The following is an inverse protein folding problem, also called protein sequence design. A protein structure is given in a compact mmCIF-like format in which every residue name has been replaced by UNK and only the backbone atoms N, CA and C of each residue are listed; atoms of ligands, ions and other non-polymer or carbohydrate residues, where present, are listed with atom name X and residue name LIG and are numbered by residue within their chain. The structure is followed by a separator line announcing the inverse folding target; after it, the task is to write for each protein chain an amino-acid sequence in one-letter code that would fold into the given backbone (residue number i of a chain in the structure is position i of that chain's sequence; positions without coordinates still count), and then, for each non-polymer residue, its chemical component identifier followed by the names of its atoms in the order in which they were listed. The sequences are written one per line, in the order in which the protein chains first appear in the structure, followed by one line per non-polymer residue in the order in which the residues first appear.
data_IF_189889975415
#
_entry.id   IF_189889975415
#
_cell.length_a   1.000
_cell.length_b   1.000
_cell.length_c   1.000
_cell.angle_alpha   90.00
_cell.angle_beta   90.00
_cell.angle_gamma   90.00
#
_symmetry.space_group_name_H-M   'P 1'
#
loop_
_entity.id
_entity.type
_entity.pdbx_description
1 polymer ?
#
# COMPACT_ATOMS: atom_id res chain seq x y z
N UNK A 1 -6.13 3.21 -40.30
CA UNK A 1 -6.71 3.40 -39.41
C UNK A 1 -6.68 3.61 -38.41
N UNK A 2 -5.38 3.80 -37.88
CA UNK A 2 -4.64 4.22 -36.65
C UNK A 2 -4.81 3.19 -35.69
N UNK A 3 -5.35 1.62 -35.68
CA UNK A 3 -5.93 0.77 -34.97
C UNK A 3 -3.94 0.13 -34.85
N UNK A 4 -3.92 -0.39 -33.93
CA UNK A 4 -3.06 -1.39 -33.35
C UNK A 4 -3.66 -2.71 -33.49
N UNK A 5 -2.96 -4.08 -34.53
CA UNK A 5 -3.42 -4.89 -34.25
C UNK A 5 -2.23 -6.19 -33.87
N UNK A 6 -2.80 -6.74 -32.99
CA UNK A 6 -2.04 -7.95 -31.98
C UNK A 6 -2.75 -9.21 -32.43
N UNK A 7 -1.46 -9.92 -32.93
CA UNK A 7 -2.32 -11.00 -33.53
C UNK A 7 -1.56 -12.43 -32.39
N UNK A 8 -2.83 -13.36 -31.70
CA UNK A 8 -2.07 -14.33 -30.72
C UNK A 8 -1.48 -15.10 -31.63
N UNK A 9 -0.72 -15.67 -30.45
CA UNK A 9 0.02 -17.43 -30.71
C UNK A 9 -0.66 -18.67 -29.76
N UNK A 10 -0.93 -19.26 -30.50
CA UNK A 10 -1.83 -20.38 -29.37
C UNK A 10 -1.35 -21.38 -29.83
N UNK A 11 -1.84 -22.62 -29.34
CA UNK A 11 -0.88 -24.24 -29.38
C UNK A 11 -0.75 -24.17 -31.26
N UNK A 12 0.22 -25.03 -31.20
CA UNK A 12 0.93 -26.06 -29.86
C UNK A 12 2.13 -25.31 -29.76
N UNK A 13 2.67 -25.37 -28.26
CA UNK A 13 3.76 -24.78 -27.43
C UNK A 13 3.14 -24.19 -25.94
N UNK A 14 4.37 -23.97 -25.57
CA UNK A 14 4.10 -23.43 -23.97
C UNK A 14 3.35 -22.33 -23.59
N UNK A 15 3.28 -21.48 -24.60
CA UNK A 15 2.09 -19.93 -24.78
C UNK A 15 0.63 -20.49 -25.03
N UNK A 16 0.26 -21.65 -25.19
CA UNK A 16 -1.23 -22.10 -25.39
C UNK A 16 -2.06 -21.71 -23.66
N UNK A 17 -3.19 -21.51 -24.15
CA UNK A 17 -4.54 -21.43 -23.25
C UNK A 17 -5.51 -21.94 -23.22
N UNK A 18 -5.79 -23.30 -22.24
CA UNK A 18 -6.82 -24.18 -21.68
C UNK A 18 -8.07 -22.97 -22.69
N UNK A 19 -8.90 -23.87 -23.59
CA UNK A 19 -10.04 -23.36 -23.91
C UNK A 19 -10.10 -21.82 -24.87
N UNK A 20 -8.49 -21.74 -25.29
CA UNK A 20 -8.75 -20.63 -26.11
C UNK A 20 -8.30 -21.39 -27.62
N UNK A 21 -8.85 -20.43 -28.25
CA UNK A 21 -8.35 -20.73 -30.20
C UNK A 21 -6.69 -20.80 -30.27
N UNK A 22 -6.50 -21.44 -31.27
CA UNK A 22 -4.97 -21.32 -31.45
C UNK A 22 -4.28 -20.29 -31.91
N UNK A 23 -5.15 -19.22 -32.76
CA UNK A 23 -4.97 -17.87 -33.21
C UNK A 23 -6.24 -17.05 -32.58
N UNK A 24 -5.85 -15.64 -33.13
CA UNK A 24 -6.45 -14.88 -32.95
C UNK A 24 -5.86 -13.41 -33.04
N UNK A 25 -6.47 -12.68 -33.76
CA UNK A 25 -6.31 -11.25 -34.27
C UNK A 25 -6.85 -9.95 -33.47
N UNK A 26 -6.40 -9.43 -32.75
CA UNK A 26 -6.93 -8.54 -31.83
C UNK A 26 -6.81 -6.95 -32.76
N UNK A 27 -7.92 -5.90 -32.32
CA UNK A 27 -7.74 -4.97 -33.28
C UNK A 27 -7.91 -4.09 -31.56
N UNK A 28 -7.13 -3.00 -31.16
CA UNK A 28 -7.32 -2.24 -30.72
C UNK A 28 -7.17 -0.78 -31.46
N UNK A 29 -8.04 0.04 -30.63
CA UNK A 29 -8.38 1.34 -30.93
C UNK A 29 -7.97 2.39 -30.10
N UNK A 30 -7.37 3.43 -30.18
CA UNK A 30 -7.32 4.60 -29.05
C UNK A 30 -8.71 5.04 -28.78
N UNK A 31 -8.66 5.46 -27.20
CA UNK A 31 -9.88 6.00 -27.14
C UNK A 31 -9.89 7.18 -26.45
N UNK A 32 -9.22 8.15 -27.12
CA UNK A 32 -8.53 9.52 -26.75
C UNK A 32 -8.44 9.97 -25.39
N UNK A 33 -8.53 8.83 -24.34
CA UNK A 33 -8.11 9.26 -23.23
C UNK A 33 -6.26 8.80 -23.04
N UNK A 34 -6.05 9.88 -22.12
CA UNK A 34 -4.17 9.58 -21.44
C UNK A 34 -4.75 8.64 -20.16
N UNK A 35 -3.70 7.72 -19.83
CA UNK A 35 -3.34 7.56 -18.78
C UNK A 35 -1.87 7.83 -17.96
N UNK A 36 -2.19 7.83 -16.80
CA UNK A 36 -1.06 8.36 -15.98
C UNK A 36 0.03 7.38 -16.01
N UNK A 37 1.20 7.44 -16.44
CA UNK A 37 2.24 6.38 -16.30
C UNK A 37 3.54 6.70 -16.11
N UNK A 38 4.81 5.84 -15.90
CA UNK A 38 6.28 6.58 -16.32
C UNK A 38 6.25 5.70 -17.32
N UNK A 39 6.69 7.28 -18.40
CA UNK A 39 6.40 7.24 -19.71
C UNK A 39 8.26 6.96 -19.99
N UNK A 40 8.94 7.16 -19.54
CA UNK A 40 10.64 7.18 -19.47
C UNK A 40 11.09 7.39 -18.76
N UNK A 41 11.93 6.53 -17.92
CA UNK A 41 13.80 6.30 -17.11
C UNK A 41 14.86 6.80 -18.20
N UNK A 42 15.30 7.92 -17.67
CA UNK A 42 17.04 8.17 -18.47
C UNK A 42 18.33 8.58 -17.30
N UNK A 43 18.89 7.64 -17.77
CA UNK A 43 20.61 8.15 -17.15
C UNK A 43 20.67 9.60 -16.87
N UNK A 44 21.22 10.21 -15.15
CA UNK A 44 22.17 11.07 -15.48
C UNK A 44 23.38 10.87 -14.85
N UNK A 45 24.16 11.52 -14.74
CA UNK A 45 25.81 11.74 -13.84
C UNK A 45 25.51 11.40 -12.37
N UNK A 46 24.79 11.56 -12.09
CA UNK A 46 24.59 11.78 -10.50
C UNK A 46 22.74 11.27 -10.34
N UNK A 47 22.17 10.36 -11.31
CA UNK A 47 20.96 10.04 -10.60
C UNK A 47 19.89 9.12 -11.76
N UNK A 48 19.11 9.19 -11.63
CA UNK A 48 17.95 8.52 -12.73
C UNK A 48 16.59 10.24 -12.86
N UNK A 49 16.19 10.18 -14.01
CA UNK A 49 15.21 11.29 -14.18
C UNK A 49 13.96 9.97 -14.46
N UNK A 50 12.90 10.50 -14.23
CA UNK A 50 11.73 9.90 -14.70
C UNK A 50 10.55 10.58 -15.12
N UNK A 51 10.55 10.60 -16.41
CA UNK A 51 9.14 11.20 -17.20
C UNK A 51 7.66 10.34 -17.20
N UNK A 52 6.92 11.21 -17.02
CA UNK A 52 5.63 10.67 -16.99
C UNK A 52 4.74 11.44 -17.89
N UNK A 53 3.58 10.62 -18.05
CA UNK A 53 2.76 10.91 -19.08
C UNK A 53 1.83 11.92 -19.31
N UNK A 54 1.50 12.46 -17.87
CA UNK A 54 0.57 13.50 -17.54
C UNK A 54 1.56 14.70 -16.30
N UNK A 55 1.21 15.72 -16.05
CA UNK A 55 1.80 16.55 -14.94
C UNK A 55 1.50 15.91 -13.52
N UNK A 56 2.42 15.41 -12.68
CA UNK A 56 2.14 15.85 -11.52
C UNK A 56 1.25 16.34 -10.79
N UNK A 57 0.54 15.89 -9.75
CA UNK A 57 -0.55 16.87 -8.66
C UNK A 57 0.56 17.71 -8.17
N UNK A 58 0.32 19.25 -7.98
CA UNK A 58 1.12 19.39 -6.75
C UNK A 58 1.14 18.99 -5.88
N UNK A 59 2.81 19.40 -5.29
CA UNK A 59 3.14 18.45 -4.39
C UNK A 59 3.50 17.39 -4.27
N UNK A 60 3.12 16.48 -5.01
CA UNK A 60 3.97 15.02 -5.54
C UNK A 60 4.99 15.14 -5.90
N UNK A 61 5.92 13.92 -5.79
CA UNK A 61 7.02 13.38 -6.59
C UNK A 61 8.35 14.44 -5.94
N UNK A 62 7.85 15.63 -4.99
CA UNK A 62 9.18 15.82 -4.24
C UNK A 62 9.88 14.74 -3.00
N UNK A 63 9.68 13.78 -2.37
CA UNK A 63 9.97 13.14 -0.85
C UNK A 63 10.47 12.12 -1.39
N UNK A 64 12.24 12.26 -1.63
CA UNK A 64 13.02 11.05 -1.78
C UNK A 64 12.21 9.49 -1.15
N UNK A 65 11.46 9.33 -0.30
CA UNK A 65 11.40 8.04 -0.05
C UNK A 65 9.91 7.64 -0.29
N UNK A 66 9.29 8.43 -1.64
CA UNK A 66 8.35 8.04 -2.24
C UNK A 66 9.02 6.71 -3.29
N UNK A 67 10.45 7.09 -3.31
CA UNK A 67 11.12 6.04 -4.39
C UNK A 67 12.22 5.02 -3.98
N UNK A 68 12.01 3.85 -3.98
CA UNK A 68 12.75 2.60 -3.87
C UNK A 68 14.11 2.34 -5.09
N UNK A 69 15.18 2.49 -4.60
CA UNK A 69 16.14 2.20 -5.70
C UNK A 69 16.65 0.65 -5.07
N UNK A 70 16.87 0.19 -6.42
CA UNK A 70 17.63 -1.46 -5.97
C UNK A 70 18.54 -1.67 -7.50
N UNK A 71 19.82 -2.05 -7.24
CA UNK A 71 20.60 -2.25 -8.06
C UNK A 71 20.97 -3.74 -7.67
N UNK A 72 21.22 -4.52 -9.33
CA UNK A 72 22.03 -5.82 -9.33
C UNK A 72 22.42 -5.89 -10.42
N UNK A 73 23.55 -6.76 -10.80
CA UNK A 73 23.75 -7.37 -12.07
C UNK A 73 23.39 -8.78 -12.71
N UNK A 74 23.49 -9.21 -13.83
CA UNK A 74 23.34 -10.76 -14.34
C UNK A 74 24.71 -10.89 -14.74
N UNK A 75 25.48 -12.39 -14.59
CA UNK A 75 26.92 -12.76 -15.05
C UNK A 75 25.85 -13.69 -15.99
N UNK A 76 26.12 -13.31 -17.75
CA UNK A 76 26.36 -14.29 -18.39
C UNK A 76 26.33 -15.92 -18.75
N UNK A 77 25.76 -16.71 -18.56
CA UNK A 77 25.62 -18.19 -18.33
C UNK A 77 25.23 -19.29 -19.26
N UNK A 78 24.85 -19.85 -19.92
CA UNK A 78 24.76 -20.65 -20.97
C UNK A 78 23.34 -21.13 -20.37
N UNK A 79 22.77 -21.05 -19.23
CA UNK A 79 21.49 -21.77 -18.36
C UNK A 79 20.76 -20.28 -19.06
N UNK A 80 19.46 -20.64 -19.28
CA UNK A 80 18.11 -19.86 -19.49
C UNK A 80 17.71 -19.34 -17.48
N UNK A 81 17.84 -17.51 -17.74
CA UNK A 81 17.56 -17.38 -16.09
C UNK A 81 19.01 -17.28 -15.37
N UNK A 82 19.30 -16.50 -14.53
CA UNK A 82 20.34 -16.17 -13.45
C UNK A 82 19.85 -15.40 -12.49
N UNK A 83 20.45 -15.92 -11.30
CA UNK A 83 20.53 -14.98 -10.02
C UNK A 83 20.50 -13.81 -10.34
N UNK A 84 20.26 -12.78 -9.35
CA UNK A 84 20.78 -11.67 -9.24
C UNK A 84 21.85 -11.17 -8.40
N UNK A 85 23.27 -10.89 -8.76
CA UNK A 85 24.33 -10.54 -8.07
C UNK A 85 24.46 -9.46 -7.93
N UNK A 86 25.16 -8.92 -6.74
CA UNK A 86 25.33 -8.31 -5.75
C UNK A 86 24.17 -7.05 -5.66
N UNK A 87 22.66 -7.56 -5.19
CA UNK A 87 21.72 -6.85 -5.06
C UNK A 87 22.08 -5.80 -3.95
N UNK A 88 21.78 -4.32 -3.98
CA UNK A 88 21.76 -3.94 -3.00
C UNK A 88 20.81 -2.41 -3.49
N UNK A 89 20.41 -1.47 -1.75
CA UNK A 89 19.15 -0.91 -2.28
C UNK A 89 19.81 0.73 -2.27
N UNK A 90 19.70 1.45 -3.17
CA UNK A 90 20.55 2.53 -3.12
C UNK A 90 19.64 3.99 -2.45
N UNK A 91 20.51 4.69 -2.02
CA UNK A 91 20.22 6.10 -1.27
C UNK A 91 19.75 6.99 -2.56
N UNK A 92 18.75 7.46 -2.12
CA UNK A 92 17.82 8.77 -3.01
C UNK A 92 17.98 9.80 -1.81
N UNK A 93 19.23 10.66 -2.32
CA UNK A 93 19.27 11.54 -1.72
C UNK A 93 18.62 12.57 -1.82
N UNK A 94 18.18 12.76 -3.04
CA UNK A 94 16.85 14.17 -3.27
C UNK A 94 16.32 13.81 -4.35
N UNK A 95 14.76 14.23 -4.19
CA UNK A 95 13.61 14.05 -5.42
C UNK A 95 13.55 15.45 -6.10
N UNK A 96 13.64 15.96 -7.15
CA UNK A 96 13.51 17.05 -7.52
C UNK A 96 12.80 17.40 -8.69
N UNK A 97 11.03 17.82 -8.76
CA UNK A 97 10.73 18.28 -9.94
C UNK A 97 10.01 19.14 -10.82
N UNK A 98 10.32 18.90 -12.20
CA UNK A 98 10.27 20.06 -13.58
C UNK A 98 9.35 20.69 -13.00
N UNK A 99 9.39 22.07 -14.02
CA UNK A 99 8.85 23.06 -13.86
C UNK A 99 7.30 22.94 -14.68
N UNK A 100 7.32 22.05 -15.90
CA UNK A 100 5.88 21.64 -16.64
C UNK A 100 5.55 20.47 -15.53
N UNK A 101 6.24 19.82 -13.81
CA UNK A 101 5.75 18.80 -13.47
C UNK A 101 5.68 17.36 -14.08
N UNK A 102 5.98 17.08 -15.00
CA UNK A 102 6.23 16.01 -15.87
C UNK A 102 7.36 15.09 -15.64
N UNK A 103 8.80 15.62 -15.49
CA UNK A 103 9.18 14.95 -14.62
C UNK A 103 10.09 15.00 -13.07
N UNK A 104 10.70 13.90 -12.57
CA UNK A 104 10.86 14.16 -11.43
C UNK A 104 12.45 13.36 -11.72
N UNK A 105 13.75 14.22 -11.48
CA UNK A 105 15.08 13.65 -11.54
C UNK A 105 15.14 13.52 -9.88
N UNK A 106 15.84 11.89 -9.28
CA UNK A 106 15.86 11.58 -8.48
C UNK A 106 17.93 11.53 -8.38
N UNK A 107 18.53 12.15 -7.64
CA UNK A 107 19.63 11.98 -7.32
C UNK A 107 19.80 11.00 -6.21
N UNK A 108 20.87 10.38 -6.61
CA UNK A 108 21.04 8.76 -6.13
C UNK A 108 22.70 8.25 -5.94
N UNK A 109 23.01 8.11 -4.75
CA UNK A 109 24.34 7.46 -4.22
C UNK A 109 24.59 6.25 -4.79
N UNK A 110 25.60 6.24 -5.03
CA UNK A 110 26.50 4.74 -5.49
C UNK A 110 25.81 3.47 -6.71
N UNK A 111 25.10 4.51 -7.93
CA UNK A 111 25.21 4.14 -9.13
C UNK A 111 25.99 3.84 -9.68
N UNK A 112 25.83 2.16 -9.83
CA UNK A 112 27.11 1.52 -11.01
C UNK A 112 26.20 1.40 -12.50
N UNK A 113 27.70 1.52 -13.57
CA UNK A 113 27.05 0.94 -15.25
C UNK A 113 27.40 -0.10 -14.61
N UNK A 114 26.48 -0.91 -15.77
CA UNK A 114 26.51 -2.64 -15.97
C UNK A 114 25.56 -3.34 -15.08
N UNK A 115 25.09 -2.38 -14.10
CA UNK A 115 24.31 -2.82 -13.27
C UNK A 115 22.27 -2.65 -14.39
N UNK A 116 21.46 -3.24 -13.74
CA UNK A 116 19.99 -3.00 -13.87
C UNK A 116 19.32 -2.90 -12.52
N UNK A 117 18.89 -1.48 -13.02
CA UNK A 117 18.02 -0.58 -11.86
C UNK A 117 16.60 -0.77 -11.69
N UNK A 118 16.45 -0.73 -10.42
CA UNK A 118 14.70 -1.32 -10.60
C UNK A 118 14.37 -0.16 -9.36
N UNK A 119 13.42 0.55 -10.03
CA UNK A 119 12.68 2.00 -9.36
C UNK A 119 11.26 1.41 -8.97
N UNK A 120 11.03 1.59 -8.01
CA UNK A 120 9.89 1.12 -7.33
C UNK A 120 9.08 2.48 -6.57
N UNK A 121 7.99 2.66 -6.98
CA UNK A 121 7.29 4.05 -6.45
C UNK A 121 6.58 3.34 -5.37
N UNK A 122 7.14 3.77 -4.02
CA UNK A 122 6.30 3.73 -2.90
C UNK A 122 5.03 4.41 -2.13
N UNK A 123 5.25 5.75 -2.22
CA UNK A 123 4.29 6.28 -2.18
C UNK A 123 3.85 7.13 -4.17
N UNK A 124 2.76 6.73 -4.27
CA UNK A 124 2.44 7.13 -5.89
C UNK A 124 1.79 8.76 -5.91
N UNK A 125 2.88 9.51 -7.04
CA UNK A 125 1.83 10.90 -7.21
C UNK A 125 0.81 10.43 -7.86
N UNK A 126 -0.33 11.35 -7.67
CA UNK A 126 -1.39 11.32 -8.44
C UNK A 126 -0.95 12.64 -9.44
N UNK A 127 -1.31 12.22 -11.04
CA UNK A 127 -1.53 13.43 -12.20
C UNK A 127 -2.27 14.61 -11.46
N UNK A 128 -2.23 15.97 -12.46
CA UNK A 128 -3.05 17.23 -12.09
C UNK A 128 -4.31 17.12 -12.23
N UNK A 129 -4.82 16.07 -12.94
CA UNK A 129 -6.21 15.46 -12.98
C UNK A 129 -6.81 14.56 -12.26
N UNK A 130 -6.20 14.11 -11.15
CA UNK A 130 -6.68 13.05 -10.07
C UNK A 130 -6.27 11.48 -10.85
N UNK A 131 -5.63 11.18 -11.63
CA UNK A 131 -5.31 9.79 -12.40
C UNK A 131 -4.39 9.17 -11.58
N UNK A 132 -4.72 8.08 -11.06
CA UNK A 132 -3.66 7.18 -10.30
C UNK A 132 -2.87 6.62 -11.76
N UNK A 133 -1.58 6.19 -11.48
CA UNK A 133 -1.14 5.41 -12.07
C UNK A 133 -0.86 3.86 -11.95
N UNK A 134 -0.61 3.18 -13.36
CA UNK A 134 -0.84 1.73 -13.27
C UNK A 134 0.02 0.78 -12.98
N UNK A 135 1.25 1.88 -13.54
CA UNK A 135 2.56 0.82 -13.37
C UNK A 135 3.26 1.21 -12.39
N UNK A 136 3.56 0.97 -10.93
CA UNK A 136 4.65 1.39 -10.09
C UNK A 136 5.89 0.77 -9.74
N UNK A 137 6.27 0.21 -11.05
CA UNK A 137 8.03 -0.24 -11.15
C UNK A 137 8.41 -0.15 -12.33
N UNK A 138 9.59 0.29 -12.30
CA UNK A 138 10.52 0.35 -13.75
C UNK A 138 11.56 -0.34 -14.06
N UNK A 139 12.09 -0.53 -14.61
CA UNK A 139 13.59 -1.77 -14.76
C UNK A 139 14.27 -0.67 -16.08
N UNK A 140 15.47 -0.27 -15.74
CA UNK A 140 16.58 0.52 -16.38
C UNK A 140 17.80 -0.30 -16.28
N UNK A 141 18.32 -0.30 -17.54
CA UNK A 141 19.22 -1.06 -17.33
C UNK A 141 20.72 -0.28 -18.23
N UNK A 142 21.29 0.04 -17.00
CA UNK A 142 22.92 1.48 -16.90
C UNK A 142 23.23 0.83 -17.33
N UNK A 143 23.86 0.72 -18.95
CA UNK A 143 25.18 0.61 -19.78
C UNK A 143 26.37 1.35 -19.32
N UNK A 144 26.35 2.51 -19.54
CA UNK A 144 27.09 3.49 -19.09
C UNK A 144 26.36 4.58 -17.98
N UNK A 145 27.23 5.55 -17.58
CA UNK A 145 26.75 6.73 -16.51
C UNK A 145 27.52 8.01 -17.62
N UNK A 146 26.53 8.62 -18.10
CA UNK A 146 26.67 10.09 -18.64
C UNK A 146 27.40 10.85 -17.81
N UNK A 147 28.79 11.06 -18.31
CA UNK A 147 29.95 11.90 -17.81
C UNK A 147 29.43 13.62 -17.72
N UNK A 148 28.61 14.20 -18.19
CA UNK A 148 28.06 15.78 -18.63
C UNK A 148 27.05 16.12 -18.41
N UNK A 149 26.05 15.21 -17.97
CA UNK A 149 24.66 15.04 -17.92
C UNK A 149 23.59 15.13 -16.65
N UNK A 150 23.92 15.95 -15.82
CA UNK A 150 23.28 15.91 -14.31
C UNK A 150 22.04 16.34 -14.46
N UNK A 151 21.64 15.99 -13.65
CA UNK A 151 20.07 16.34 -13.49
C UNK A 151 19.67 17.37 -12.48
N UNK A 152 18.32 18.12 -13.29
CA UNK A 152 18.66 19.66 -12.76
C UNK A 152 17.91 19.65 -11.27
N UNK A 153 18.36 20.04 -10.20
CA UNK A 153 17.89 20.68 -9.14
C UNK A 153 17.50 22.07 -9.10
N UNK A 154 16.14 21.68 -9.33
CA UNK A 154 14.83 22.57 -9.03
C UNK A 154 14.92 23.28 -7.60
N UNK A 155 14.82 24.39 -7.30
CA UNK A 155 14.58 25.22 -6.29
C UNK A 155 13.50 24.56 -5.53
N UNK A 156 12.98 23.45 -5.07
CA UNK A 156 12.38 22.94 -4.58
C UNK A 156 11.72 23.89 -3.79
N UNK A 157 10.95 24.36 -3.10
CA UNK A 157 10.20 24.27 -1.65
C UNK A 157 10.85 22.95 -0.37
N UNK A 158 11.11 23.35 0.27
CA UNK A 158 12.04 22.83 1.43
C UNK A 158 11.11 21.62 1.48
N UNK A 159 10.87 20.55 0.95
CA UNK A 159 10.32 19.42 1.28
C UNK A 159 10.89 18.95 2.32
N UNK A 160 11.23 19.34 3.40
CA UNK A 160 11.90 18.35 5.02
C UNK A 160 11.03 16.82 4.48
N UNK A 161 12.37 16.47 4.00
CA UNK A 161 11.82 14.69 4.44
C UNK A 161 11.85 14.34 5.97
N UNK A 162 10.36 14.43 5.83
CA UNK A 162 9.82 14.26 7.31
C UNK A 162 10.12 12.64 7.64
N UNK A 163 10.86 12.27 8.95
CA UNK A 163 11.01 10.53 9.02
C UNK A 163 10.28 10.06 9.01
N UNK A 164 9.95 8.67 9.00
CA UNK A 164 8.50 7.63 9.76
C UNK A 164 7.90 8.56 11.05
N UNK A 165 6.78 8.50 10.92
CA UNK A 165 5.48 9.32 11.79
C UNK A 165 5.69 10.68 11.93
N UNK A 166 6.12 11.59 10.73
CA UNK A 166 5.87 12.76 11.16
C UNK A 166 4.89 13.64 9.71
N UNK A 167 4.56 14.51 10.13
CA UNK A 167 3.52 15.06 8.72
C UNK A 167 4.55 16.48 8.15
N UNK A 168 4.75 16.34 6.79
CA UNK A 168 4.91 17.63 5.74
C UNK A 168 4.21 18.87 6.93
N UNK A 169 4.63 19.63 5.89
CA UNK A 169 3.98 21.11 6.56
C UNK A 169 2.34 21.25 5.53
N UNK A 170 2.84 20.48 4.23
CA UNK A 170 1.54 20.61 3.53
C UNK A 170 0.21 19.37 3.98
N UNK A 171 0.65 18.55 4.54
CA UNK A 171 -0.15 17.57 5.42
C UNK A 171 -0.93 18.35 6.51
N UNK A 172 -0.17 18.79 7.58
CA UNK A 172 -0.23 19.79 8.60
C UNK A 172 -1.39 20.62 7.89
N UNK A 173 -1.19 21.65 6.83
CA UNK A 173 -2.10 22.38 6.59
C UNK A 173 -3.54 22.36 5.60
N UNK A 174 -2.83 20.74 5.45
CA UNK A 174 -4.35 19.75 4.61
C UNK A 174 -4.98 19.35 5.68
N UNK A 175 -5.09 19.31 7.29
CA UNK A 175 -6.00 18.67 8.00
C UNK A 175 -5.38 17.55 8.57
N UNK A 176 -4.20 17.19 7.85
CA UNK A 176 -3.76 15.90 8.65
C UNK A 176 -3.30 15.67 9.98
N UNK A 177 -3.56 14.80 10.71
CA UNK A 177 -3.17 14.69 12.10
C UNK A 177 -2.10 13.18 12.22
N UNK A 178 -1.60 13.05 13.28
CA UNK A 178 -0.92 11.90 13.22
C UNK A 178 -1.59 11.17 14.20
N UNK A 179 -1.96 9.83 14.28
CA UNK A 179 -2.45 9.15 14.85
C UNK A 179 -1.19 7.81 15.94
N UNK A 180 0.36 7.83 15.79
CA UNK A 180 1.17 7.75 15.85
C UNK A 180 2.18 8.68 15.93
N UNK A 181 2.84 8.92 17.05
CA UNK A 181 4.37 9.70 16.89
C UNK A 181 5.85 8.86 16.47
N UNK A 182 5.79 7.40 16.51
CA UNK A 182 6.85 6.71 16.20
C UNK A 182 7.73 6.68 17.91
N UNK A 183 7.21 7.17 19.10
CA UNK A 183 7.75 7.49 20.56
C UNK A 183 6.83 6.41 21.88
N UNK A 184 5.90 6.62 21.29
CA UNK A 184 4.71 6.61 22.34
C UNK A 184 3.55 5.81 21.64
N UNK A 185 2.39 4.87 22.29
CA UNK A 185 1.63 4.44 22.26
C UNK A 185 0.44 5.31 22.40
N UNK A 186 0.67 6.50 23.50
CA UNK A 186 -0.36 7.64 23.69
C UNK A 186 -1.25 7.69 22.54
N UNK A 187 -2.86 8.01 23.03
CA UNK A 187 -3.66 7.60 22.23
C UNK A 187 -4.31 6.83 21.20
N UNK A 188 -3.57 5.05 22.09
CA UNK A 188 -4.35 3.67 21.94
C UNK A 188 -4.55 3.40 23.01
N UNK A 189 -5.51 1.87 23.24
CA UNK A 189 -5.73 1.63 24.45
C UNK A 189 -6.10 -0.04 23.83
N UNK A 190 -6.17 -0.57 24.52
CA UNK A 190 -6.54 -2.56 24.41
C UNK A 190 -8.24 -2.24 24.46
N UNK A 191 -9.02 -3.32 23.61
CA UNK A 191 -10.38 -3.16 23.90
C UNK A 191 -11.04 -2.87 25.16
N UNK A 192 -11.89 -2.46 25.35
CA UNK A 192 -12.48 -2.37 27.06
C UNK A 192 -11.67 -2.24 28.12
N UNK A 193 -10.11 -1.94 27.73
CA UNK A 193 -9.23 -1.34 28.49
C UNK A 193 -8.77 -0.02 28.51
N UNK A 194 -8.28 0.80 29.85
CA UNK A 194 -7.59 2.04 29.38
C UNK A 194 -6.15 2.04 29.17
N UNK A 195 -5.45 0.90 29.43
CA UNK A 195 -3.81 0.28 29.27
C UNK A 195 -3.81 -0.40 27.76
N UNK A 196 -2.72 -0.52 27.47
CA UNK A 196 -2.11 -1.35 26.46
C UNK A 196 -1.34 -2.37 27.14
N UNK A 197 -1.53 -3.77 26.47
CA UNK A 197 -1.06 -4.72 26.92
C UNK A 197 0.35 -5.09 26.62
N UNK A 198 1.41 -5.77 27.10
CA UNK A 198 2.92 -5.44 26.55
C UNK A 198 3.25 -6.37 25.15
N UNK A 199 2.84 -7.03 24.64
CA UNK A 199 2.75 -7.73 23.70
C UNK A 199 2.69 -6.65 22.75
N UNK A 200 1.94 -5.61 22.74
CA UNK A 200 2.39 -4.52 21.95
C UNK A 200 3.32 -3.25 22.29
N UNK A 201 4.47 -3.33 21.66
CA UNK A 201 5.77 -2.41 21.67
C UNK A 201 5.96 -1.42 20.46
N UNK A 202 6.79 -0.51 20.38
CA UNK A 202 6.95 0.39 19.83
C UNK A 202 8.56 -0.65 19.18
N UNK A 203 8.93 -0.72 17.83
CA UNK A 203 10.20 -1.17 17.52
C UNK A 203 10.34 -1.02 15.99
N UNK A 204 11.57 -0.67 15.48
CA UNK A 204 11.69 -0.10 14.10
C UNK A 204 10.90 1.39 13.93
N UNK A 205 10.57 2.14 14.58
CA UNK A 205 9.86 3.12 14.57
C UNK A 205 8.27 2.67 14.57
N UNK A 206 7.86 1.79 14.62
CA UNK A 206 6.77 1.20 14.06
C UNK A 206 5.58 0.63 15.41
N UNK A 207 4.69 0.81 15.90
CA UNK A 207 3.58 -0.18 16.54
C UNK A 207 3.89 -1.71 16.50
N UNK A 208 4.50 -2.52 16.91
CA UNK A 208 4.57 -3.88 17.13
C UNK A 208 4.12 -4.86 17.84
N UNK A 209 2.99 -5.82 17.01
CA UNK A 209 2.99 -6.95 18.35
C UNK A 209 3.70 -8.03 18.09
N UNK A 210 4.51 -7.74 19.27
CA UNK A 210 6.01 -8.72 19.62
C UNK A 210 4.68 -10.20 20.01
N UNK A 211 4.22 -10.88 18.74
CA UNK A 211 3.71 -12.57 19.15
C UNK A 211 4.72 -13.52 19.22
N UNK A 212 4.84 -13.96 20.38
CA UNK A 212 4.90 -15.24 20.87
C UNK A 212 3.97 -16.18 20.92
N UNK A 213 4.35 -17.45 20.50
CA UNK A 213 2.81 -18.25 20.99
C UNK A 213 2.52 -18.58 22.13
N UNK A 214 0.77 -18.27 22.60
CA UNK A 214 0.29 -18.08 23.79
C UNK A 214 0.33 -19.25 24.91
N UNK A 215 1.44 -19.70 25.56
CA UNK A 215 1.10 -21.17 26.70
C UNK A 215 -0.78 -21.22 26.96
N UNK A 216 -1.78 -19.96 26.94
CA UNK A 216 -2.85 -20.99 27.09
C UNK A 216 -3.65 -21.51 25.40
N UNK A 217 -3.20 -21.46 24.48
CA UNK A 217 -3.84 -22.32 23.15
C UNK A 217 -4.42 -21.03 22.78
N UNK A 218 -4.50 -19.80 23.55
CA UNK A 218 -5.38 -18.79 22.24
C UNK A 218 -4.89 -17.96 21.56
N UNK A 219 -5.52 -17.93 20.55
CA UNK A 219 -5.33 -17.30 19.00
C UNK A 219 -4.36 -16.05 19.12
N UNK A 220 -4.92 -14.97 19.97
CA UNK A 220 -4.13 -13.63 20.80
C UNK A 220 -2.68 -14.06 21.03
N UNK A 221 -1.83 -12.88 21.49
CA UNK A 221 -0.77 -12.94 21.81
C UNK A 221 -0.64 -12.50 23.32
N UNK A 222 -0.03 -12.98 24.00
CA UNK A 222 -0.15 -12.91 25.52
C UNK A 222 -0.43 -11.91 26.16
N UNK A 223 -0.99 -11.11 26.57
CA UNK A 223 -0.64 -9.43 27.35
C UNK A 223 -0.81 -9.02 25.83
N UNK A 224 -1.85 -9.51 24.69
CA UNK A 224 -1.50 -8.69 23.39
C UNK A 224 -3.10 -8.09 24.01
N UNK A 225 -4.30 -8.49 22.66
CA UNK A 225 -5.86 -8.20 22.30
C UNK A 225 -5.30 -6.67 21.43
N UNK A 226 -6.70 -6.87 20.77
CA UNK A 226 -6.68 -5.77 19.59
C UNK A 226 -6.56 -4.09 20.55
N UNK A 227 -5.99 -2.77 19.70
CA UNK A 227 -5.80 -2.01 20.56
C UNK A 227 -6.36 -1.03 19.28
N UNK A 228 -7.05 0.16 20.18
CA UNK A 228 -8.26 0.89 19.51
C UNK A 228 -7.67 2.64 19.86
N UNK A 229 -7.96 3.19 18.75
CA UNK A 229 -7.82 4.61 19.26
C UNK A 229 -8.55 5.37 19.99
N UNK A 230 -8.10 6.35 20.69
CA UNK A 230 -8.81 7.22 22.26
C UNK A 230 -9.81 8.18 21.35
N UNK A 231 -9.52 8.38 19.98
CA UNK A 231 -10.93 8.81 19.48
C UNK A 231 -11.85 8.22 18.67
N UNK A 232 -13.13 8.58 18.41
CA UNK A 232 -13.73 7.68 17.08
C UNK A 232 -14.23 8.79 16.03
N UNK A 233 -13.64 8.57 15.07
CA UNK A 233 -14.16 9.25 13.96
C UNK A 233 -15.77 8.60 12.95
N UNK A 234 -15.74 9.82 12.31
CA UNK A 234 -16.94 9.45 11.64
C UNK A 234 -16.60 9.57 9.56
N UNK A 235 -16.19 10.99 9.59
CA UNK A 235 -15.81 11.31 8.26
C UNK A 235 -14.64 11.19 8.17
N UNK A 236 -13.67 10.47 7.61
CA UNK A 236 -11.95 10.29 7.46
C UNK A 236 -11.27 10.08 6.58
N UNK A 237 -10.10 10.32 6.15
CA UNK A 237 -9.09 9.63 5.15
C UNK A 237 -7.96 8.98 6.52
N UNK A 238 -7.85 7.84 6.31
CA UNK A 238 -6.83 7.21 6.86
C UNK A 238 -5.76 6.54 5.93
N UNK A 239 -4.31 7.18 6.68
CA UNK A 239 -2.91 6.44 5.70
C UNK A 239 -2.33 5.48 7.03
N UNK A 240 -1.65 4.92 6.08
CA UNK A 240 -0.72 4.28 7.29
C UNK A 240 0.43 2.93 6.53
N UNK A 241 1.45 2.62 7.03
CA UNK A 241 2.03 1.28 6.86
C UNK A 241 2.10 0.58 7.18
N UNK A 242 2.02 -1.04 6.73
CA UNK A 242 2.32 -1.90 7.75
C UNK A 242 3.09 -3.41 6.67
N UNK A 243 3.56 -3.95 7.49
CA UNK A 243 4.29 -4.92 7.42
C UNK A 243 3.85 -6.23 8.28
N UNK A 244 3.71 -7.25 7.37
CA UNK A 244 3.92 -8.43 8.40
C UNK A 244 4.45 -9.77 8.25
N UNK A 245 4.78 -10.97 9.44
CA UNK A 245 5.89 -11.34 9.47
C UNK A 245 4.62 -12.76 8.87
N UNK A 246 5.73 -13.72 8.07
CA UNK A 246 5.89 -15.04 7.21
C UNK A 246 4.43 -15.55 8.18
N UNK A 247 3.74 -15.50 6.81
CA UNK A 247 2.19 -16.90 7.07
C UNK A 247 1.31 -15.85 8.30
N UNK A 248 1.79 -14.33 8.70
CA UNK A 248 0.98 -13.95 9.42
C UNK A 248 -0.34 -13.59 8.91
N UNK A 249 -1.08 -12.80 10.03
CA UNK A 249 -2.93 -12.29 10.04
C UNK A 249 -2.84 -11.02 11.36
N UNK A 250 -3.23 -10.07 10.49
CA UNK A 250 -4.11 -8.98 11.05
C UNK A 250 -4.95 -8.55 10.63
N UNK A 251 -5.34 -7.42 11.25
CA UNK A 251 -6.43 -6.35 10.29
C UNK A 251 -6.52 -4.76 11.24
N UNK A 252 -6.91 -4.15 10.18
CA UNK A 252 -7.61 -2.83 10.29
C UNK A 252 -8.84 -2.68 10.15
N UNK A 253 -9.57 -2.70 11.03
CA UNK A 253 -11.42 -2.89 11.98
C UNK A 253 -11.31 -1.21 12.04
N UNK A 254 -12.15 -1.12 11.15
CA UNK A 254 -12.70 0.47 11.78
C UNK A 254 -14.45 0.86 11.98
N UNK A 255 -14.60 1.89 12.44
CA UNK A 255 -15.88 2.29 12.64
C UNK A 255 -16.24 1.15 13.95
N UNK A 256 -15.36 1.00 14.81
CA UNK A 256 -15.32 0.24 16.05
C UNK A 256 -16.63 0.74 17.29
N UNK A 257 -17.91 0.32 17.73
CA UNK A 257 -17.80 0.32 18.99
C UNK A 257 -17.65 -0.40 19.41
N UNK A 258 -17.25 0.23 20.71
CA UNK A 258 -16.12 0.35 21.71
C UNK A 258 -17.56 0.24 23.06
N UNK A 259 -17.74 -1.26 23.24
CA UNK A 259 -18.60 -1.22 24.52
C UNK A 259 -18.72 -3.22 24.93
N UNK A 260 -17.32 -3.11 25.77
CA UNK A 260 -17.21 -4.55 26.39
C UNK A 260 -17.96 -5.23 27.04
N UNK A 261 -19.19 -5.18 27.15
CA UNK A 261 -20.30 -5.56 28.07
C UNK A 261 -21.22 -6.63 27.15
N UNK A 262 -21.24 -5.59 25.95
CA UNK A 262 -22.24 -5.84 24.91
C UNK A 262 -21.70 -7.13 23.67
N UNK A 263 -20.24 -6.61 23.52
CA UNK A 263 -19.15 -7.08 22.39
C UNK A 263 -17.85 -8.04 22.51
N UNK A 264 -17.56 -8.77 23.09
CA UNK A 264 -16.51 -9.59 23.24
C UNK A 264 -15.49 -9.04 22.33
N UNK A 265 -15.06 -8.70 21.03
CA UNK A 265 -14.31 -8.32 20.00
C UNK A 265 -15.04 -7.67 19.11
N UNK A 266 -13.64 -6.17 18.46
CA UNK A 266 -14.18 -5.32 17.88
C UNK A 266 -14.50 -5.28 16.46
N UNK A 267 -14.53 -6.66 16.01
CA UNK A 267 -15.04 -7.30 14.55
C UNK A 267 -16.44 -7.43 14.80
N UNK A 268 -16.91 -7.53 15.99
CA UNK A 268 -18.84 -7.90 16.20
C UNK A 268 -19.46 -6.52 15.58
N UNK A 269 -18.66 -5.20 15.46
CA UNK A 269 -19.32 -4.14 15.04
C UNK A 269 -18.67 -3.89 13.90
N UNK A 270 -17.13 -3.60 13.43
CA UNK A 270 -16.33 -3.32 12.83
C UNK A 270 -16.14 -3.66 11.52
N UNK A 271 -16.35 -3.21 10.59
CA UNK A 271 -15.60 -3.68 9.05
C UNK A 271 -14.49 -3.72 9.20
N UNK A 272 -13.35 -4.81 8.34
CA UNK A 272 -12.13 -4.85 8.46
C UNK A 272 -11.39 -4.79 7.01
N UNK A 273 -10.25 -3.97 6.38
CA UNK A 273 -9.65 -3.98 5.58
C UNK A 273 -8.24 -5.24 6.31
N UNK A 274 -8.14 -6.27 5.79
CA UNK A 274 -7.68 -7.27 5.87
C UNK A 274 -6.13 -6.70 5.72
N UNK A 275 -5.03 -7.75 6.78
CA UNK A 275 -3.49 -7.44 6.28
C UNK A 275 -3.21 -9.05 6.18
N UNK A 276 -2.55 -9.19 5.48
CA UNK A 276 -2.25 -10.84 5.27
C UNK A 276 -0.91 -11.10 4.91
N UNK A 277 -0.16 -12.38 4.76
CA UNK A 277 1.07 -12.37 3.67
C UNK A 277 0.11 -13.79 3.03
N UNK A 278 -0.55 -13.12 1.34
CA UNK A 278 -1.39 -13.71 1.05
C UNK A 278 -0.78 -15.43 0.75
N UNK A 279 1.02 -15.36 0.45
CA UNK A 279 2.20 -16.26 -0.05
C UNK A 279 1.24 -17.51 0.87
N UNK A 280 1.35 -17.30 2.23
CA UNK A 280 1.41 -18.51 3.31
C UNK A 280 0.26 -18.71 4.06
N UNK A 281 -0.59 -17.60 4.48
CA UNK A 281 -1.59 -17.85 5.57
C UNK A 281 -2.77 -18.58 4.89
N UNK A 282 -3.14 -19.24 5.44
CA UNK A 282 -4.79 -20.32 4.92
C UNK A 282 -5.58 -19.80 4.29
N UNK A 283 -5.50 -18.14 5.42
CA UNK A 283 -6.97 -17.56 4.75
C UNK A 283 -6.64 -16.87 3.35
N UNK A 284 -5.78 -16.92 2.66
CA UNK A 284 -5.30 -16.58 1.43
C UNK A 284 -5.92 -17.62 0.55
N UNK A 285 -6.13 -18.63 0.32
CA UNK A 285 -7.20 -19.31 -0.44
C UNK A 285 -8.70 -19.56 -0.29
N UNK A 286 -9.39 -18.25 0.53
CA UNK A 286 -10.46 -18.42 0.22
C UNK A 286 -10.59 -16.63 -0.21
N UNK A 287 -11.11 -16.47 -1.11
CA UNK A 287 -11.91 -15.09 -1.90
C UNK A 287 -12.53 -14.64 -1.13
N UNK A 288 -12.35 -13.37 -0.28
CA UNK A 288 -12.45 -12.46 0.44
C UNK A 288 -11.83 -12.60 1.58
N UNK A 289 -10.69 -12.97 1.51
CA UNK A 289 -10.10 -13.09 3.34
C UNK A 289 -8.15 -12.68 2.55
N UNK A 290 -8.20 -12.07 1.68
CA UNK A 290 -6.59 -11.88 1.13
C UNK A 290 -6.43 -10.02 1.86
N UNK A 291 -5.37 -10.03 1.68
CA UNK A 291 -4.80 -8.82 2.03
C UNK A 291 -5.66 -7.46 1.37
N UNK A 292 -6.14 -6.57 1.74
CA UNK A 292 -6.75 -5.72 0.97
C UNK A 292 -8.49 -6.02 1.12
N UNK A 293 -9.01 -6.82 1.19
CA UNK A 293 -10.51 -7.56 1.19
C UNK A 293 -11.14 -6.50 2.03
N UNK A 294 -12.63 -6.44 1.84
CA UNK A 294 -13.54 -6.01 2.81
C UNK A 294 -13.31 -7.52 3.19
N UNK A 295 -12.84 -7.50 4.37
CA UNK A 295 -12.76 -9.19 4.58
C UNK A 295 -14.49 -9.75 5.19
N UNK A 296 -14.11 -10.95 4.24
CA UNK A 296 -15.61 -12.14 4.33
C UNK A 296 -16.62 -11.36 3.35
N UNK A 297 -16.47 -10.19 3.02
CA UNK A 297 -17.58 -9.50 1.91
C UNK A 297 -17.57 -9.19 1.04
N UNK A 298 -16.37 -8.53 0.71
CA UNK A 298 -15.92 -7.79 -0.52
C UNK A 298 -14.69 -8.47 -0.94
N UNK A 299 -13.86 -9.21 -2.09
CA UNK A 299 -13.14 -9.72 -2.49
C UNK A 299 -12.22 -8.26 -3.78
N UNK A 300 -11.10 -8.14 -3.19
CA UNK A 300 -10.37 -6.80 -3.99
C UNK A 300 -10.35 -7.23 -5.23
N UNK A 301 -10.22 -6.16 -6.51
CA UNK A 301 -9.98 -6.27 -7.62
C UNK A 301 -8.56 -7.16 -8.19
N UNK A 302 -7.82 -6.86 -7.30
CA UNK A 302 -6.18 -6.38 -7.64
C UNK A 302 -5.34 -7.04 -6.73
N UNK A 303 -4.60 -8.23 -6.80
CA UNK A 303 -3.89 -8.48 -5.76
C UNK A 303 -2.02 -7.34 -5.73
N UNK A 304 -2.10 -6.64 -4.69
CA UNK A 304 -1.38 -5.63 -4.62
C UNK A 304 -0.47 -6.06 -3.48
N UNK A 305 -0.24 -6.79 -2.43
CA UNK A 305 0.19 -6.62 -1.31
C UNK A 305 1.56 -7.16 -1.46
N UNK A 306 2.37 -6.93 -0.75
CA UNK A 306 4.15 -6.68 -1.17
C UNK A 306 4.20 -8.64 -0.13
N UNK A 307 5.43 -8.83 -0.73
CA UNK A 307 5.84 -10.12 0.45
C UNK A 307 5.94 -9.09 1.22
N UNK A 308 5.58 -10.73 2.54
CA UNK A 308 6.21 -10.67 4.33
C UNK A 308 7.42 -10.40 4.58
N UNK A 309 7.52 -9.37 5.60
CA UNK A 309 8.45 -8.35 5.77
C UNK A 309 8.75 -7.47 4.45
N UNK A 310 8.14 -7.44 3.82
CA UNK A 310 7.88 -5.67 2.90
C UNK A 310 6.98 -4.42 3.56
N UNK A 311 6.82 -3.09 3.38
CA UNK A 311 5.97 -2.25 3.92
C UNK A 311 5.29 -2.37 2.95
N UNK A 312 4.08 -2.18 3.42
CA UNK A 312 2.96 -1.90 2.36
C UNK A 312 2.23 -0.60 2.90
N UNK A 313 1.68 -0.18 1.69
CA UNK A 313 0.62 1.50 2.25
C UNK A 313 -0.42 1.16 2.14
N UNK A 314 -1.21 1.48 3.01
CA UNK A 314 -2.70 1.38 3.02
C UNK A 314 -3.55 2.77 2.97
N UNK A 315 -4.12 3.16 2.52
CA UNK A 315 -5.58 4.11 2.73
C UNK A 315 -6.89 3.76 2.42
N UNK A 316 -7.35 3.94 3.43
CA UNK A 316 -8.95 3.90 3.92
C UNK A 316 -9.41 5.25 3.78
N UNK A 317 -10.64 5.71 2.87
CA UNK A 317 -11.36 6.67 3.15
C UNK A 317 -12.68 6.16 3.64
N UNK A 318 -13.57 7.23 4.50
CA UNK A 318 -14.88 6.84 4.59
C UNK A 318 -15.54 7.64 5.11
N UNK A 319 -16.34 8.27 4.09
CA UNK A 319 -16.73 9.60 4.02
C UNK A 319 -18.58 9.21 3.70
N UNK A 320 -19.11 9.62 4.57
CA UNK A 320 -21.09 9.83 4.61
C UNK A 320 -21.41 8.01 4.22
N UNK A 321 -20.57 7.39 4.87
CA UNK A 321 -21.15 5.75 4.70
C UNK A 321 -19.86 5.09 3.24
N UNK A 322 -19.26 5.79 2.82
CA UNK A 322 -18.70 5.16 1.32
C UNK A 322 -17.57 5.23 1.58
N UNK A 323 -17.50 4.04 1.46
CA UNK A 323 -16.05 3.61 2.45
C UNK A 323 -14.64 2.92 0.93
N UNK A 324 -13.36 3.28 1.20
CA UNK A 324 -12.67 2.60 -0.24
C UNK A 324 -11.85 1.96 0.62
N UNK A 325 -10.92 1.02 0.12
CA UNK A 325 -9.61 0.35 0.34
C UNK A 325 -8.57 0.83 -0.36
N UNK A 326 -7.70 1.17 -0.32
CA UNK A 326 -6.57 0.99 -1.16
C UNK A 326 -5.12 0.49 -0.53
N UNK A 327 -4.33 -0.30 -1.18
CA UNK A 327 -3.10 -0.56 -0.66
C UNK A 327 -2.15 -0.89 -2.12
N UNK A 328 -1.57 -0.01 -1.55
CA UNK A 328 -0.17 -0.22 -2.45
C UNK A 328 -0.51 0.81 -3.62
N UNK A 329 -1.52 2.22 -3.35
CA UNK A 329 -2.11 3.20 -4.25
C UNK A 329 -2.64 2.54 -5.47
N UNK A 330 -3.28 1.68 -4.94
CA UNK A 330 -4.55 0.96 -5.87
C UNK A 330 -5.76 0.85 -5.12
N UNK A 331 -6.57 1.41 -5.77
CA UNK A 331 -8.02 0.98 -5.18
C UNK A 331 -8.80 -0.55 -5.33
N UNK A 332 -8.84 -1.05 -4.02
CA UNK A 332 -8.91 -2.25 -4.32
C UNK A 332 -10.59 -2.84 -4.41
N UNK A 333 -11.44 -2.16 -3.10
CA UNK A 333 -12.51 -1.91 -2.35
C UNK A 333 -13.78 -0.66 -2.57
N UNK A 334 -14.40 -0.67 -3.21
CA UNK A 334 -15.32 0.26 -2.92
C UNK A 334 -16.51 -0.02 -2.24
N UNK A 335 -17.64 0.55 -1.45
CA UNK A 335 -18.92 0.27 -1.56
C UNK A 335 -19.80 1.39 -0.19
N UNK A 336 -20.81 1.03 -0.63
CA UNK A 336 -21.36 1.80 0.11
C UNK A 336 -22.37 1.60 1.23
N UNK A 337 -22.33 1.84 2.74
CA UNK A 337 -22.87 1.63 3.85
C UNK A 337 -24.54 1.57 3.78
N UNK A 338 -25.02 3.15 2.77
CA UNK A 338 -26.26 3.49 2.62
C UNK A 338 -26.67 2.87 1.70
N UNK A 339 -26.07 1.60 1.10
CA UNK A 339 -26.60 1.04 -0.44
C UNK A 339 -28.03 -0.20 0.03
N UNK A 340 -28.97 -0.55 -0.67
CA UNK A 340 -29.46 -2.11 -0.33
C UNK A 340 -28.87 -3.06 -0.40
N UNK A 341 -27.75 -2.94 -0.97
CA UNK A 341 -26.42 -4.06 -1.59
C UNK A 341 -25.89 -4.24 0.32
N UNK A 342 -25.78 -3.22 1.00
CA UNK A 342 -25.16 -3.96 2.08
C UNK A 342 -25.58 -4.66 3.07
N UNK A 343 -26.95 -4.54 3.22
CA UNK A 343 -27.05 -5.83 4.11
C UNK A 343 -27.46 -7.04 3.56
N UNK A 344 -27.26 -7.21 2.48
CA UNK A 344 -27.32 -8.52 1.50
C UNK A 344 -25.77 -9.06 1.80
N UNK A 345 -24.83 -8.24 1.66
CA UNK A 345 -23.52 -8.44 1.98
C UNK A 345 -23.12 -9.06 2.82
N UNK A 346 -24.04 -8.30 3.83
CA UNK A 346 -24.09 -8.86 5.94
C UNK A 346 -24.52 -10.28 5.39
N UNK A 347 -25.93 -10.50 5.35
CA UNK A 347 -26.55 -11.96 5.57
C UNK A 347 -25.86 -12.73 4.45
N UNK A 348 -24.91 -12.53 3.55
CA UNK A 348 -24.58 -13.60 3.00
C UNK A 348 -22.60 -13.91 3.18
N UNK A 349 -22.41 -13.48 4.79
CA UNK A 349 -21.11 -13.41 5.21
C UNK A 349 -21.08 -14.65 6.78
N UNK A 350 -20.04 -14.41 7.33
CA UNK A 350 -20.12 -15.03 8.85
C UNK A 350 -20.35 -14.00 9.58
N UNK A 351 -20.75 -12.71 9.46
CA UNK A 351 -21.32 -11.46 9.82
C UNK A 351 -22.88 -11.54 9.98
N UNK A 352 -23.65 -12.33 9.97
CA UNK A 352 -25.22 -12.39 9.42
C UNK A 352 -26.05 -12.56 10.94
N UNK A 353 -25.12 -13.21 11.62
CA UNK A 353 -25.83 -13.69 12.96
C UNK A 353 -24.95 -12.02 14.32
N UNK A 354 -24.89 -11.39 13.57
CA UNK A 354 -24.02 -10.13 14.46
C UNK A 354 -25.06 -8.83 13.93
N UNK A 355 -26.08 -8.75 14.92
CA UNK A 355 -27.21 -7.50 14.34
C UNK A 355 -26.13 -6.31 14.39
N UNK A 356 -25.65 -5.79 14.70
CA UNK A 356 -24.41 -4.64 15.36
C UNK A 356 -23.92 -4.36 14.14
N UNK A 357 -23.44 -5.22 13.36
CA UNK A 357 -21.91 -5.27 12.58
C UNK A 357 -22.54 -4.35 11.13
N UNK A 358 -21.46 -3.26 11.30
CA UNK A 358 -21.34 -2.42 10.18
C UNK A 358 -22.58 -1.78 10.06
N UNK A 359 -23.15 -1.60 11.23
CA UNK A 359 -24.15 -0.25 11.17
C UNK A 359 -23.57 1.08 11.74
N UNK A 360 -22.38 1.04 12.55
CA UNK A 360 -21.88 2.35 12.82
C UNK A 360 -21.08 3.02 11.40
N UNK A 361 -21.56 4.59 11.35
CA UNK A 361 -20.37 5.10 10.95
C UNK A 361 -19.63 6.06 11.34
N UNK A 362 -19.65 5.95 12.87
CA UNK A 362 -18.90 6.46 13.75
C UNK A 362 -17.98 5.50 14.89
N UNK A 363 -17.06 5.37 15.04
CA UNK A 363 -16.38 4.84 15.84
C UNK A 363 -14.44 4.74 15.82
N UNK A 364 -14.02 3.50 16.43
CA UNK A 364 -12.82 3.82 16.74
C UNK A 364 -12.24 3.24 15.42
N UNK A 365 -10.60 3.38 14.92
CA UNK A 365 -9.76 2.79 14.22
C UNK A 365 -8.98 1.48 15.21
N UNK A 366 -8.91 0.11 15.18
CA UNK A 366 -8.27 -1.01 15.61
C UNK A 366 -7.44 -1.29 14.94
N UNK A 367 -6.53 -1.88 15.18
CA UNK A 367 -5.42 -2.60 14.60
C UNK A 367 -5.48 -4.00 15.38
N UNK A 368 -5.83 -4.97 14.69
CA UNK A 368 -6.21 -6.10 15.30
C UNK A 368 -5.13 -7.09 15.70
N UNK A 369 -4.43 -7.87 16.91
CA UNK A 369 -3.98 -8.82 17.28
C UNK A 369 -4.75 -10.05 16.57
N UNK A 370 -3.70 -10.92 15.93
CA UNK A 370 -3.87 -12.35 15.49
C UNK A 370 -2.78 -13.30 15.70
N UNK A 371 -1.74 -12.64 17.15
CA UNK A 371 -1.33 -13.88 17.20
C UNK A 371 -0.03 -13.95 16.57
N UNK A 372 -0.22 -12.88 15.36
CA UNK A 372 1.29 -12.82 14.57
C UNK A 372 2.03 -11.50 14.58
N UNK A 373 3.13 -11.63 14.06
CA UNK A 373 4.07 -10.79 13.50
C UNK A 373 3.63 -9.25 13.40
N UNK A 374 3.74 -8.33 13.39
CA UNK A 374 2.80 -7.16 12.56
C UNK A 374 3.24 -5.72 13.11
N UNK A 375 3.78 -4.86 12.23
CA UNK A 375 4.30 -3.42 12.30
C UNK A 375 3.76 -2.63 11.79
N UNK A 376 2.97 -1.80 12.32
CA UNK A 376 2.68 -0.37 11.71
C UNK A 376 3.28 0.81 11.91
N UNK A 377 3.24 1.79 11.31
CA UNK A 377 3.80 3.21 10.68
C UNK A 377 2.82 4.14 10.15
N UNK A 378 3.58 5.39 10.46
CA UNK A 378 2.97 6.58 9.29
C UNK A 378 1.35 6.69 9.53
N UNK A 379 1.01 6.44 10.49
CA UNK A 379 -0.46 6.39 10.95
C UNK A 379 -1.02 8.11 11.24
N UNK A 380 -1.71 8.07 9.74
CA UNK A 380 -2.27 9.41 9.96
C UNK A 380 -3.60 9.39 9.46
N UNK A 381 -4.30 10.79 10.50
CA UNK A 381 -5.92 10.82 10.10
C UNK A 381 -6.07 12.28 9.17
N UNK A 382 -6.72 12.35 8.19
CA UNK A 382 -7.34 13.52 8.11
C UNK A 382 -9.51 13.26 8.23
N UNK A 383 -9.79 14.31 8.90
CA UNK A 383 -11.28 14.79 9.21
C UNK A 383 -11.40 15.30 7.43
N UNK A 384 -12.62 14.57 7.08
CA UNK A 384 -13.40 14.63 5.93
C UNK A 384 -14.54 15.46 6.47
N UNK A 385 -14.88 16.67 5.37
CA UNK A 385 -16.61 17.53 5.94
C UNK A 385 -17.64 16.87 5.67
#
# INVERSE_FOLDING_TARGET
DGALYIGGIGNPGNWSQEGKLWYGLQRMQYNGQSAFEMLAVRAKTNGLEIEFTEPLREGDGWNPAQFEIKQWYYKPTNQYGGPKLDETTLTVLSANVSADRKKVFLEIAGIKAGYVQHIGLRKLPLSSLNHEIWTTDAWYTMNSIPANDFGVKTNAPTMVNTGDNELTEAEKAAGWALLFDGKSLNGWHNYGKTTIGKSWIIDENAIHLHAVPNPSGDWQAPDGGDILTADAYENYELELDWKIGTCGNSGIIYNVVEDPAKYDYVWKTGPEMQVLDNSCHPDARIHKHRAGDLYDLIPCKYETVKPAGEWNHARLVNNKGKVEHWLNNRKLVEYDMNSPEWPKLIAGSKFKDMPDFGKSKKGRISLQDHGNLVWYKNLKIKKLP
#
